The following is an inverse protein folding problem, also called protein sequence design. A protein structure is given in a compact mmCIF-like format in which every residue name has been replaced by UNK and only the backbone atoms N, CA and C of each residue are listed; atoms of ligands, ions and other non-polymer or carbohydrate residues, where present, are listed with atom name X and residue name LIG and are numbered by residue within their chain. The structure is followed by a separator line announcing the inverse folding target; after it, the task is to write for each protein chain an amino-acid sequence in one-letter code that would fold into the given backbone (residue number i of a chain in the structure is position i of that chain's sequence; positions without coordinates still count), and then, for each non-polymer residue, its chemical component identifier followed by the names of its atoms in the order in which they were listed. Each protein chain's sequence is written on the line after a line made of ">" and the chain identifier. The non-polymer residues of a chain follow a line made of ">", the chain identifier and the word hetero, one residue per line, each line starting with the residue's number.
data_IF_366579310513
#
_entry.id   IF_366579310513
#
_cell.length_a   1.000
_cell.length_b   1.000
_cell.length_c   1.000
_cell.angle_alpha   90.00
_cell.angle_beta   90.00
_cell.angle_gamma   90.00
#
_symmetry.space_group_name_H-M   'P 1'
#
loop_
_entity.id
_entity.type
_entity.pdbx_description
1 polymer ?
#
# COMPACT_ATOMS: atom_id res chain seq x y z
N UNK A 1 15.39 -14.16 15.85
CA UNK A 1 14.17 -14.18 14.22
C UNK A 1 13.32 -13.22 14.22
N UNK A 2 13.37 -13.22 12.60
CA UNK A 2 12.48 -11.58 12.14
C UNK A 2 11.60 -11.59 11.72
N UNK A 3 10.29 -10.75 11.21
CA UNK A 3 9.49 -10.78 10.32
C UNK A 3 9.46 -11.05 9.31
N UNK A 4 9.52 -11.61 8.38
CA UNK A 4 9.96 -12.58 7.26
C UNK A 4 8.28 -12.46 6.05
N UNK A 5 7.74 -13.05 6.45
CA UNK A 5 6.17 -12.95 5.91
C UNK A 5 4.91 -12.49 7.14
N UNK A 6 4.34 -11.49 6.35
CA UNK A 6 2.75 -10.80 6.72
C UNK A 6 1.87 -11.73 6.63
N UNK A 7 1.05 -12.61 6.20
CA UNK A 7 0.08 -12.78 6.39
C UNK A 7 -1.56 -12.47 7.25
N UNK A 8 -2.45 -13.25 6.33
CA UNK A 8 -4.03 -12.98 7.31
C UNK A 8 -4.01 -13.81 8.71
N UNK A 9 -3.68 -14.70 8.91
CA UNK A 9 -3.32 -15.65 10.07
C UNK A 9 -3.08 -14.73 11.42
N UNK A 10 -1.40 -13.73 10.78
CA UNK A 10 -0.33 -13.23 11.77
C UNK A 10 -1.92 -11.92 12.35
N UNK A 11 -2.66 -11.32 11.54
CA UNK A 11 -3.26 -10.25 11.54
C UNK A 11 -5.03 -10.95 12.33
N UNK A 12 -5.07 -11.74 11.83
CA UNK A 12 -6.49 -12.01 11.98
C UNK A 12 -7.35 -12.04 14.09
N UNK A 13 -7.24 -12.32 14.43
CA UNK A 13 -7.05 -12.16 15.66
C UNK A 13 -7.37 -10.67 16.41
N UNK A 14 -6.25 -9.74 15.50
CA UNK A 14 -6.70 -8.57 15.96
C UNK A 14 -8.01 -7.99 15.06
N UNK A 15 -8.25 -8.41 13.58
CA UNK A 15 -9.12 -7.92 12.95
C UNK A 15 -10.41 -7.11 13.55
N UNK A 16 -10.95 -7.35 14.34
CA UNK A 16 -12.40 -6.70 15.01
C UNK A 16 -12.09 -5.29 15.55
N UNK A 17 -10.95 -4.69 15.89
CA UNK A 17 -10.35 -3.59 16.41
C UNK A 17 -9.05 -3.08 16.04
N UNK A 18 -8.13 -3.59 15.15
CA UNK A 18 -6.73 -3.12 14.68
C UNK A 18 -7.09 -1.84 14.15
N UNK A 19 -6.68 -0.30 14.71
CA UNK A 19 -6.63 0.56 13.59
C UNK A 19 -5.47 0.97 13.30
N UNK A 20 -4.37 0.77 13.73
CA UNK A 20 -2.84 0.81 12.89
C UNK A 20 -2.11 -0.51 12.87
N UNK A 21 -1.84 -0.61 11.72
CA UNK A 21 -0.54 -1.74 11.11
C UNK A 21 0.41 -0.35 11.02
N UNK A 22 1.56 -0.56 12.37
CA UNK A 22 3.19 -0.11 11.76
C UNK A 22 4.19 -1.24 11.85
N UNK A 23 4.91 -1.33 10.97
CA UNK A 23 5.81 -2.29 10.67
C UNK A 23 6.95 -1.50 10.31
N UNK A 24 8.10 -1.06 11.51
CA UNK A 24 8.84 -0.51 11.35
C UNK A 24 10.22 -1.58 11.31
N UNK A 25 11.33 -0.79 10.58
CA UNK A 25 12.58 -1.80 10.43
C UNK A 25 12.64 -3.28 10.36
N UNK A 26 11.62 -3.72 9.67
CA UNK A 26 11.47 -5.00 9.72
C UNK A 26 12.46 -5.67 8.71
N UNK A 27 13.41 -5.30 8.34
CA UNK A 27 14.50 -5.75 7.20
C UNK A 27 14.58 -7.00 6.49
N UNK A 28 14.14 -7.70 7.64
CA UNK A 28 13.91 -9.23 7.02
C UNK A 28 12.07 -9.66 6.22
N UNK A 29 11.37 -8.34 6.26
CA UNK A 29 9.77 -8.34 5.70
C UNK A 29 10.56 -8.76 4.44
N UNK A 30 9.81 -9.90 3.71
CA UNK A 30 9.43 -9.97 2.13
C UNK A 30 8.86 -10.35 1.59
N UNK A 31 7.53 -11.00 2.69
CA UNK A 31 6.44 -11.28 1.44
C UNK A 31 5.09 -10.57 2.53
N UNK A 32 4.65 -9.86 1.60
CA UNK A 32 2.80 -9.67 2.05
C UNK A 32 1.95 -10.55 1.59
N UNK A 33 1.23 -11.55 1.66
CA UNK A 33 0.55 -12.54 1.19
C UNK A 33 -0.98 -12.03 0.70
N UNK A 34 -1.65 -12.52 -0.29
CA UNK A 34 -3.37 -12.27 -0.30
C UNK A 34 -4.01 -12.05 0.97
N UNK A 35 -4.40 -11.36 0.75
CA UNK A 35 -6.01 -11.74 1.94
C UNK A 35 -5.30 -11.11 3.12
N UNK A 36 -3.95 -10.29 2.99
CA UNK A 36 -3.30 -10.07 4.58
C UNK A 36 -4.24 -9.05 5.62
N UNK A 37 -5.52 -8.30 4.50
CA UNK A 37 -6.27 -7.08 4.95
C UNK A 37 -7.71 -7.46 5.08
N UNK A 38 -7.69 -8.53 4.82
CA UNK A 38 -9.21 -9.43 4.55
C UNK A 38 -9.94 -8.51 5.78
N UNK A 39 -10.87 -8.36 5.97
CA UNK A 39 -12.11 -7.94 7.31
C UNK A 39 -11.45 -6.63 8.14
N UNK A 40 -9.89 -6.53 7.58
CA UNK A 40 -9.43 -5.41 8.93
C UNK A 40 -10.41 -3.94 8.59
N UNK A 41 -11.91 -3.97 8.90
CA UNK A 41 -12.80 -2.82 8.61
C UNK A 41 -12.35 -1.45 9.82
N UNK A 42 -11.80 -1.69 10.41
CA UNK A 42 -11.29 -0.47 11.44
C UNK A 42 -10.08 -0.29 11.20
N UNK A 43 -9.56 -0.59 10.12
CA UNK A 43 -8.11 -0.38 9.93
C UNK A 43 -7.97 1.05 9.31
N UNK A 44 -7.01 2.29 9.91
CA UNK A 44 -7.12 3.60 8.88
C UNK A 44 -5.76 3.47 8.54
N UNK A 45 -4.67 3.25 9.39
CA UNK A 45 -3.42 3.04 9.12
C UNK A 45 -2.70 1.89 8.68
N UNK A 46 -2.04 2.63 7.58
CA UNK A 46 -1.47 0.92 7.30
C UNK A 46 0.22 1.57 6.93
N UNK A 47 1.52 1.87 7.78
CA UNK A 47 2.66 2.15 7.75
C UNK A 47 3.83 0.86 7.67
N UNK A 48 4.41 0.60 6.31
CA UNK A 48 5.45 -0.12 6.60
C UNK A 48 6.74 0.59 6.34
N UNK A 49 7.52 0.89 7.04
CA UNK A 49 9.07 1.58 6.53
C UNK A 49 10.07 0.89 6.89
N UNK A 50 11.22 1.14 6.03
CA UNK A 50 12.47 1.06 6.38
C UNK A 50 12.31 -1.05 6.11
N UNK A 51 11.86 -1.57 4.95
CA UNK A 51 11.83 -2.78 4.67
C UNK A 51 12.74 -3.28 3.26
N UNK A 52 13.81 -2.74 3.59
CA UNK A 52 14.53 -2.86 1.98
C UNK A 52 14.09 -4.45 1.30
N UNK A 53 13.94 -5.89 1.88
CA UNK A 53 13.68 -6.67 1.14
C UNK A 53 12.13 -6.96 0.59
N UNK A 54 11.32 -6.31 0.95
CA UNK A 54 10.40 -6.29 0.29
C UNK A 54 10.01 -5.50 -0.96
N UNK A 55 10.33 -6.09 -2.04
CA UNK A 55 10.67 -5.75 -3.33
C UNK A 55 9.76 -5.99 -3.86
N UNK A 56 8.23 -6.61 -3.76
CA UNK A 56 6.95 -6.92 -4.70
C UNK A 56 5.88 -6.73 -4.25
N UNK A 57 5.11 -6.48 -4.56
CA UNK A 57 3.57 -6.84 -3.71
C UNK A 57 2.32 -7.65 -4.60
N UNK A 58 1.79 -8.30 -3.88
CA UNK A 58 0.69 -9.47 -4.52
C UNK A 58 -0.12 -7.68 -4.97
N UNK A 59 -0.29 -8.26 -6.58
CA UNK A 59 -1.16 -7.38 -7.72
C UNK A 59 -2.42 -7.45 -6.74
N UNK A 60 -3.48 -8.08 -5.95
CA UNK A 60 -4.43 -8.12 -5.59
C UNK A 60 -4.56 -7.68 -4.23
N UNK A 61 -3.20 -7.77 -3.52
CA UNK A 61 -3.31 -7.40 -2.27
C UNK A 61 -4.42 -6.35 -1.63
N UNK A 62 -4.60 -5.24 -2.09
CA UNK A 62 -5.55 -4.18 -2.10
C UNK A 62 -6.76 -4.79 -2.46
N UNK A 63 -6.66 -5.73 -3.13
CA UNK A 63 -8.31 -6.45 -3.64
C UNK A 63 -9.49 -6.53 -2.65
N UNK A 64 -9.78 -5.39 -1.93
CA UNK A 64 -10.42 -5.18 -0.61
C UNK A 64 -11.05 -3.69 0.15
N UNK A 65 -12.09 -3.93 0.85
CA UNK A 65 -12.71 -3.19 0.89
C UNK A 65 -12.10 -2.67 2.74
N UNK A 66 -11.65 -1.39 3.01
CA UNK A 66 -10.85 -0.84 3.99
C UNK A 66 -11.77 0.61 4.37
N UNK A 67 -13.17 0.68 5.12
CA UNK A 67 -13.46 1.84 4.85
C UNK A 67 -13.10 2.33 5.76
N UNK A 68 -12.57 2.37 7.04
CA UNK A 68 -11.74 3.81 7.51
C UNK A 68 -10.22 3.98 7.35
N UNK A 69 -10.34 3.20 6.04
CA UNK A 69 -8.27 3.76 5.49
C UNK A 69 -8.00 5.41 5.37
N UNK A 70 -7.06 5.96 6.21
CA UNK A 70 -6.94 7.21 6.09
C UNK A 70 -5.27 7.42 5.72
N UNK A 71 -4.66 6.59 5.50
CA UNK A 71 -2.99 6.51 5.50
C UNK A 71 -2.68 5.40 5.13
N UNK A 72 -1.91 5.77 3.80
CA UNK A 72 -1.25 4.29 2.99
C UNK A 72 0.07 4.73 3.30
N UNK A 73 0.78 4.16 3.66
CA UNK A 73 2.60 4.67 3.52
C UNK A 73 3.56 3.14 3.43
N UNK A 74 4.22 2.55 2.46
CA UNK A 74 5.22 1.83 2.19
C UNK A 74 6.16 2.51 1.82
N UNK A 75 7.13 2.90 2.41
CA UNK A 75 8.49 3.90 2.16
C UNK A 75 9.96 3.44 2.59
N UNK A 76 10.92 3.76 1.76
CA UNK A 76 11.84 3.16 2.09
C UNK A 76 11.96 1.71 2.26
N UNK A 77 11.33 1.03 1.15
CA UNK A 77 11.44 -0.13 1.01
C UNK A 77 12.51 -0.78 -0.53
N UNK A 78 12.04 -2.09 -0.47
CA UNK A 78 12.92 -2.64 -2.06
C UNK A 78 11.74 -2.30 -3.10
N UNK A 79 10.70 -1.58 -3.07
CA UNK A 79 9.43 -2.16 -4.22
C UNK A 79 9.85 -1.67 -5.26
N UNK A 80 10.00 -2.07 -6.29
CA UNK A 80 10.30 -1.88 -8.01
C UNK A 80 9.12 -1.74 -9.02
N UNK A 81 7.93 -2.38 -7.88
CA UNK A 81 6.55 -1.75 -8.99
C UNK A 81 5.33 -0.94 -8.05
N UNK A 82 4.80 0.02 -8.63
CA UNK A 82 3.87 0.64 -7.72
C UNK A 82 2.45 -0.43 -7.29
N UNK A 83 2.07 -0.63 -6.02
CA UNK A 83 1.15 -1.53 -5.55
C UNK A 83 0.09 -1.53 -6.37
N UNK A 84 -0.72 -2.06 -7.29
CA UNK A 84 -2.39 -1.83 -7.30
C UNK A 84 -3.00 -1.34 -6.56
N UNK A 85 -3.80 -0.53 -6.58
CA UNK A 85 -5.09 0.20 -6.05
C UNK A 85 -6.06 0.30 -6.54
N UNK A 86 -6.18 -0.15 -7.82
CA UNK A 86 -7.29 -0.33 -8.46
C UNK A 86 -8.43 -0.73 -8.06
N UNK A 87 -8.50 -1.79 -7.03
CA UNK A 87 -9.74 -2.58 -5.98
C UNK A 87 -9.59 -2.05 -4.99
N UNK A 88 -8.71 -1.09 -4.16
CA UNK A 88 -9.34 -0.60 -3.41
C UNK A 88 -10.20 0.01 -2.97
N UNK A 89 -11.28 0.14 -2.35
CA UNK A 89 -12.03 0.60 -1.59
C UNK A 89 -12.58 1.01 -0.38
N UNK A 90 -13.11 2.30 -0.04
CA UNK A 90 -13.13 3.04 1.20
C UNK A 90 -14.02 3.78 1.27
N UNK A 91 -14.54 3.89 2.31
CA UNK A 91 -16.09 4.96 3.08
C UNK A 91 -15.64 6.05 2.54
N UNK A 92 -14.56 6.85 2.73
CA UNK A 92 -14.11 8.39 2.96
C UNK A 92 -12.71 8.49 1.85
N UNK A 93 -12.78 9.62 1.47
CA UNK A 93 -11.32 10.24 0.92
C UNK A 93 -9.99 9.89 1.70
N UNK A 94 -8.97 8.79 1.75
CA UNK A 94 -7.61 8.63 1.60
C UNK A 94 -6.88 10.28 2.21
N UNK A 95 -6.74 10.43 3.28
CA UNK A 95 -5.45 11.66 3.47
C UNK A 95 -4.16 11.73 2.93
N UNK A 96 -3.77 10.17 3.06
CA UNK A 96 -2.31 10.35 2.32
C UNK A 96 -2.08 8.86 1.77
N UNK A 97 -1.45 8.73 0.64
CA UNK A 97 -0.60 7.73 -0.15
C UNK A 97 0.43 7.79 0.04
N UNK A 98 1.35 7.26 0.55
CA UNK A 98 3.12 7.76 0.30
C UNK A 98 3.67 6.42 0.13
N UNK A 99 4.37 6.24 -0.94
CA UNK A 99 5.36 5.67 -1.77
C UNK A 99 6.49 6.00 -1.95
N UNK A 100 6.85 7.09 -1.44
CA UNK A 100 8.27 7.88 -1.45
C UNK A 100 9.72 6.73 -1.22
N UNK A 101 10.63 6.91 -1.84
CA UNK A 101 11.64 6.12 -1.66
C UNK A 101 11.96 5.00 -0.98
N UNK A 102 11.09 4.55 -2.63
CA UNK A 102 11.47 3.36 -3.42
C UNK A 102 12.22 3.53 -4.32
N UNK A 103 11.67 2.21 -5.54
CA UNK A 103 12.43 2.02 -6.47
C UNK A 103 11.39 1.54 -7.61
N UNK A 104 10.19 1.89 -7.60
CA UNK A 104 9.31 2.22 -8.73
C UNK A 104 9.41 2.69 -9.67
N UNK A 105 9.59 2.05 -11.09
CA UNK A 105 9.94 2.43 -12.27
C UNK A 105 9.20 2.92 -13.23
N UNK A 106 7.73 1.98 -13.01
CA UNK A 106 6.87 2.30 -14.11
C UNK A 106 5.11 2.52 -13.01
N UNK A 107 4.12 3.31 -13.29
CA UNK A 107 2.95 3.46 -13.00
C UNK A 107 2.40 2.86 -14.58
N UNK A 108 1.66 1.62 -14.23
CA UNK A 108 0.96 0.76 -15.25
C UNK A 108 -0.14 1.16 -15.27
N UNK A 109 -0.98 1.14 -16.29
CA UNK A 109 -2.36 1.80 -16.85
C UNK A 109 -3.24 1.00 -15.88
N UNK A 110 -4.25 1.78 -15.39
CA UNK A 110 -5.22 1.77 -14.84
C UNK A 110 -4.60 0.57 -13.16
N UNK A 111 -3.47 1.27 -12.61
CA UNK A 111 -3.22 0.62 -11.38
C UNK A 111 -3.34 1.29 -10.48
N UNK A 112 -3.94 2.64 -10.51
CA UNK A 112 -4.30 3.71 -9.44
C UNK A 112 -5.94 3.69 -9.71
N UNK A 113 -6.84 4.10 -8.64
CA UNK A 113 -8.14 4.51 -9.08
C UNK A 113 -8.60 4.60 -7.73
N UNK A 114 -7.86 5.87 -7.30
CA UNK A 114 -8.56 5.81 -5.40
C UNK A 114 -8.72 7.32 -5.73
N UNK A 115 -9.61 7.77 -4.69
CA UNK A 115 -9.77 9.42 -3.88
C UNK A 115 -8.83 9.75 -2.97
N UNK A 116 -8.01 10.40 -3.25
CA UNK A 116 -7.16 10.93 -1.96
C UNK A 116 -6.77 12.03 -1.66
N UNK A 117 -5.97 12.73 -0.98
CA UNK A 117 -5.64 14.81 -0.80
C UNK A 117 -4.63 14.58 -1.31
N UNK A 118 -3.05 13.33 -1.17
CA UNK A 118 -2.20 13.26 -0.95
C UNK A 118 -1.86 12.06 -1.88
N UNK A 119 -0.77 11.73 -2.99
CA UNK A 119 -0.04 10.90 -3.63
C UNK A 119 1.37 11.38 -4.01
N UNK A 120 1.62 10.70 -2.74
CA UNK A 120 3.80 10.73 -2.82
C UNK A 120 4.23 9.53 -3.51
N UNK A 121 4.92 10.14 -4.50
CA UNK A 121 5.85 9.49 -5.75
C UNK A 121 7.26 9.87 -6.02
N UNK A 122 7.77 10.74 -4.81
CA UNK A 122 9.59 11.29 -4.30
C UNK A 122 9.99 10.59 -4.45
N UNK A 123 11.41 10.90 -4.92
CA UNK A 123 12.44 9.63 -4.61
C UNK A 123 12.17 8.13 -5.25
N UNK A 124 11.77 8.05 -6.25
CA UNK A 124 11.71 6.95 -6.96
C UNK A 124 12.23 7.05 -8.06
N UNK A 125 12.48 6.18 -9.03
CA UNK A 125 13.09 5.93 -10.49
C UNK A 125 12.26 5.68 -11.30
N UNK A 126 10.77 6.28 -11.43
CA UNK A 126 10.19 6.54 -12.17
C UNK A 126 10.28 7.11 -13.59
N UNK A 127 10.41 6.44 -14.87
CA UNK A 127 10.54 6.79 -16.25
C UNK A 127 9.49 6.49 -17.10
N UNK A 128 8.43 5.88 -16.76
CA UNK A 128 7.37 5.53 -17.39
C UNK A 128 5.95 5.63 -16.77
N UNK A 129 4.98 6.78 -17.35
CA UNK A 129 3.94 6.20 -16.76
C UNK A 129 3.49 6.32 -17.66
N UNK A 130 2.64 5.03 -17.85
CA UNK A 130 1.60 4.58 -18.89
C UNK A 130 -0.03 5.68 -18.95
N UNK A 131 -0.84 5.33 -20.70
CA UNK A 131 -1.75 6.30 -20.12
C UNK A 131 -2.77 5.84 -19.47
N UNK A 132 -4.05 6.42 -18.97
CA UNK A 132 -4.70 5.90 -17.93
C UNK A 132 -3.75 5.17 -17.11
N UNK A 133 -2.67 5.63 -16.24
CA UNK A 133 -2.50 5.45 -15.23
C UNK A 133 -3.16 5.42 -13.44
N UNK A 134 -3.61 6.67 -13.73
CA UNK A 134 -4.68 7.54 -13.26
C UNK A 134 -6.08 7.36 -13.25
N UNK A 135 -6.88 6.72 -14.46
CA UNK A 135 -7.55 6.75 -14.90
C UNK A 135 -8.94 6.79 -13.51
N UNK A 136 -9.71 7.40 -12.93
CA UNK A 136 -10.77 7.09 -12.48
C UNK A 136 -10.41 7.60 -10.84
N UNK A 137 -9.14 7.86 -10.56
CA UNK A 137 -8.39 8.68 -9.44
C UNK A 137 -9.16 9.96 -9.27
N UNK A 138 -9.04 10.49 -8.14
CA UNK A 138 -9.11 11.58 -7.86
C UNK A 138 -8.48 12.47 -6.71
N UNK A 139 -7.21 12.94 -6.95
CA UNK A 139 -5.93 13.44 -6.10
C UNK A 139 -5.83 14.40 -6.09
N UNK A 140 -5.92 14.99 -5.07
CA UNK A 140 -5.60 17.01 -4.50
C UNK A 140 -4.01 16.93 -4.48
N UNK A 141 -3.05 15.83 -4.12
CA UNK A 141 -1.63 16.45 -4.81
C UNK A 141 -1.12 15.28 -5.20
N UNK A 142 -0.31 15.83 -5.76
CA UNK A 142 0.29 14.12 -6.66
C UNK A 142 1.79 14.66 -6.96
#
# INVERSE_FOLDING_TARGET
>A
MGLETLNQHNLSYYSPSLQELILKDVKRLRNIEVDTFKNMSHLRTIYISHAPRLHQLPTNLFHVFLPSLKVLRIVHTGLVELPSLSKLSTRSIIHMVDLENNRIRRVRSRFINITAEQLLLDNNVINTVEERAFQGSQIGKL
#
